data_IF_850082149921
#
_entry.id   IF_850082149921
#
_cell.length_a   1.000
_cell.length_b   1.000
_cell.length_c   1.000
_cell.angle_alpha   90.00
_cell.angle_beta   90.00
_cell.angle_gamma   90.00
#
_symmetry.space_group_name_H-M   'P 1'
#
loop_
_entity.id
_entity.type
_entity.pdbx_description
1 polymer ?
#
# COMPACT_ATOMS: atom_id res chain seq x y z
N UNK A 1 -33.73 48.11 -46.76
CA UNK A 1 -33.53 47.05 -46.54
C UNK A 1 -32.70 46.10 -46.07
N UNK A 2 -31.75 45.85 -45.00
CA UNK A 2 -30.87 44.78 -44.50
C UNK A 2 -29.86 44.98 -43.85
N UNK A 3 -30.11 43.80 -42.57
CA UNK A 3 -29.66 44.45 -41.71
C UNK A 3 -27.56 44.06 -41.32
N UNK A 4 -27.55 44.54 -39.83
CA UNK A 4 -25.76 44.82 -40.06
C UNK A 4 -25.20 43.33 -39.29
N UNK A 5 -24.26 42.48 -39.94
CA UNK A 5 -23.47 41.91 -39.18
C UNK A 5 -23.17 42.04 -37.95
N UNK A 6 -23.56 41.41 -36.49
CA UNK A 6 -23.66 41.38 -35.36
C UNK A 6 -22.21 39.82 -35.15
N UNK A 7 -21.13 40.19 -34.54
CA UNK A 7 -20.13 39.44 -34.06
C UNK A 7 -20.35 39.16 -33.11
N UNK A 8 -20.59 38.28 -32.65
CA UNK A 8 -20.93 37.46 -30.77
C UNK A 8 -19.79 36.49 -30.98
N UNK A 9 -18.35 36.65 -30.08
CA UNK A 9 -17.70 36.12 -29.74
C UNK A 9 -18.58 35.09 -28.32
N UNK A 10 -17.75 33.73 -29.10
CA UNK A 10 -17.81 32.55 -28.26
C UNK A 10 -16.88 32.64 -27.08
N UNK A 11 -17.15 33.43 -25.47
CA UNK A 11 -16.64 33.04 -24.56
C UNK A 11 -15.81 31.73 -24.59
N UNK A 12 -14.44 31.63 -24.12
CA UNK A 12 -14.08 30.40 -23.88
C UNK A 12 -14.73 30.29 -22.20
N UNK A 13 -15.01 28.90 -21.80
CA UNK A 13 -15.22 28.22 -20.47
C UNK A 13 -14.14 27.62 -20.11
N UNK A 14 -13.00 28.12 -19.24
CA UNK A 14 -12.22 27.30 -18.47
C UNK A 14 -12.62 26.32 -17.82
N UNK A 15 -12.64 25.25 -18.24
CA UNK A 15 -13.15 24.33 -16.87
C UNK A 15 -12.16 24.00 -15.78
N UNK A 16 -11.68 25.09 -14.96
CA UNK A 16 -11.26 24.83 -13.62
C UNK A 16 -11.54 23.52 -13.00
N UNK A 17 -11.28 22.30 -13.33
CA UNK A 17 -11.24 20.99 -12.38
C UNK A 17 -10.97 21.19 -10.87
N UNK A 18 -11.02 21.44 -9.66
CA UNK A 18 -11.10 21.64 -8.56
C UNK A 18 -9.91 20.03 -8.49
N UNK A 19 -8.48 20.47 -8.55
CA UNK A 19 -7.55 19.48 -7.81
C UNK A 19 -8.24 18.88 -6.24
N UNK A 20 -8.96 18.05 -6.30
CA UNK A 20 -8.71 17.36 -4.78
C UNK A 20 -7.59 16.92 -4.00
N UNK A 21 -7.32 17.91 -3.60
CA UNK A 21 -6.14 18.25 -2.58
C UNK A 21 -6.53 17.08 -1.14
N UNK A 22 -5.93 15.76 -1.80
CA UNK A 22 -5.73 14.52 -0.60
C UNK A 22 -4.75 14.95 0.20
N UNK A 23 -5.36 15.62 1.59
CA UNK A 23 -4.79 16.12 2.74
C UNK A 23 -4.18 14.45 2.53
N UNK A 24 -2.74 14.56 3.37
CA UNK A 24 -2.41 13.14 3.73
C UNK A 24 -2.94 12.92 5.19
N UNK A 25 -3.44 11.92 5.42
CA UNK A 25 -3.69 11.20 6.98
C UNK A 25 -2.72 11.06 7.27
N UNK A 26 -2.40 11.76 8.48
CA UNK A 26 -0.91 11.92 9.35
C UNK A 26 -1.29 10.42 10.25
N UNK A 27 -1.09 9.35 9.29
CA UNK A 27 -1.00 7.69 10.08
C UNK A 27 0.22 8.14 10.57
N UNK A 28 0.60 7.22 11.60
CA UNK A 28 2.42 7.09 12.30
C UNK A 28 3.24 6.88 11.13
N UNK A 29 4.22 7.69 10.93
CA UNK A 29 4.97 8.09 9.60
C UNK A 29 4.88 6.32 9.13
N UNK A 30 4.60 6.42 8.14
CA UNK A 30 4.30 4.98 7.04
C UNK A 30 6.02 5.13 6.47
N UNK A 31 6.57 3.89 5.83
CA UNK A 31 7.51 3.40 4.66
C UNK A 31 6.99 3.63 3.76
N UNK A 32 7.16 4.73 2.56
CA UNK A 32 6.93 4.90 1.55
C UNK A 32 6.82 3.31 0.46
N UNK A 33 7.62 2.09 1.13
CA UNK A 33 7.80 1.03 0.11
C UNK A 33 7.01 0.26 1.22
N UNK A 34 6.21 -1.07 0.18
CA UNK A 34 5.59 -2.25 1.08
C UNK A 34 6.54 -3.02 0.64
N UNK A 35 6.47 -3.70 1.55
CA UNK A 35 7.64 -5.17 2.25
C UNK A 35 6.90 -5.74 1.94
N UNK A 36 7.26 -7.13 0.96
CA UNK A 36 7.10 -8.74 0.55
C UNK A 36 7.78 -9.63 1.33
N UNK A 37 7.30 -10.65 2.29
CA UNK A 37 8.15 -11.72 2.53
C UNK A 37 7.27 -12.99 2.29
N UNK A 38 8.00 -13.93 2.04
CA UNK A 38 7.15 -15.51 1.70
C UNK A 38 8.37 -16.66 3.09
N UNK A 39 7.51 -16.92 3.66
CA UNK A 39 7.49 -17.49 4.47
C UNK A 39 7.90 -19.00 4.77
N UNK A 40 8.70 -19.84 5.10
CA UNK A 40 9.07 -21.25 4.16
C UNK A 40 7.44 -22.05 4.60
N UNK A 41 7.85 -23.07 3.99
CA UNK A 41 6.98 -24.13 4.02
C UNK A 41 6.35 -24.84 5.47
N UNK A 42 4.74 -24.98 5.83
CA UNK A 42 4.77 -25.81 6.96
C UNK A 42 3.48 -26.46 6.52
N UNK A 43 3.50 -27.48 7.45
CA UNK A 43 2.10 -28.69 7.30
C UNK A 43 0.88 -27.97 7.76
N UNK A 44 0.92 -26.56 8.43
CA UNK A 44 -0.17 -26.26 8.48
C UNK A 44 -0.04 -24.90 8.96
N UNK A 45 -1.27 -24.19 8.25
CA UNK A 45 -1.57 -23.02 7.44
C UNK A 45 -1.57 -21.78 8.71
N UNK A 46 -1.88 -22.27 10.17
CA UNK A 46 -0.87 -21.35 11.35
C UNK A 46 0.24 -21.01 11.01
N UNK A 47 0.78 -22.21 11.23
CA UNK A 47 2.31 -22.35 11.76
C UNK A 47 3.29 -21.46 10.25
N UNK A 48 2.35 -21.60 8.95
CA UNK A 48 2.82 -20.84 7.53
C UNK A 48 2.69 -19.30 7.53
N UNK A 49 1.56 -18.91 8.33
CA UNK A 49 1.40 -17.67 8.08
C UNK A 49 2.86 -17.31 9.51
N UNK A 50 2.44 -17.57 10.62
CA UNK A 50 3.80 -17.33 11.87
C UNK A 50 5.08 -17.36 11.49
N UNK A 51 5.69 -18.24 10.31
CA UNK A 51 7.05 -18.16 9.42
C UNK A 51 6.85 -17.02 8.60
N UNK A 52 5.97 -16.30 7.60
CA UNK A 52 5.93 -15.70 6.69
C UNK A 52 5.44 -14.24 7.93
N UNK A 53 5.02 -13.70 9.22
CA UNK A 53 4.93 -12.66 9.69
C UNK A 53 6.27 -12.69 10.16
N UNK A 54 6.93 -13.82 10.78
CA UNK A 54 8.44 -13.35 11.29
C UNK A 54 9.60 -13.08 10.95
N UNK A 55 9.45 -13.87 9.21
CA UNK A 55 10.49 -12.99 7.91
C UNK A 55 9.96 -11.68 8.07
N UNK A 56 8.61 -11.44 7.73
CA UNK A 56 8.36 -9.91 7.53
C UNK A 56 8.81 -9.18 8.31
N UNK A 57 9.20 -9.27 9.76
CA UNK A 57 9.53 -8.52 10.96
C UNK A 57 10.97 -8.34 10.87
N UNK A 58 11.49 -9.61 10.05
CA UNK A 58 12.80 -9.73 10.24
C UNK A 58 13.64 -8.79 9.07
N UNK A 59 12.78 -8.77 7.75
CA UNK A 59 12.90 -7.55 6.53
C UNK A 59 13.35 -6.18 7.25
N UNK A 60 11.90 -6.01 7.49
CA UNK A 60 11.81 -4.83 7.98
C UNK A 60 12.93 -4.20 8.90
N UNK A 61 13.36 -4.84 10.15
CA UNK A 61 14.41 -4.82 11.01
C UNK A 61 15.52 -4.42 9.83
N UNK A 62 16.15 -4.88 9.21
CA UNK A 62 17.13 -4.83 8.13
C UNK A 62 16.89 -3.97 6.92
N UNK A 63 15.82 -3.61 6.77
CA UNK A 63 16.09 -2.34 6.22
C UNK A 63 16.56 -0.74 6.20
N UNK A 64 17.37 -0.47 5.71
CA UNK A 64 18.27 0.88 5.67
C UNK A 64 17.01 1.59 5.76
N UNK A 65 16.94 3.04 6.58
CA UNK A 65 15.99 3.97 7.11
C UNK A 65 14.95 3.43 7.94
N UNK A 66 14.64 2.00 8.21
CA UNK A 66 13.95 1.17 9.05
C UNK A 66 14.24 0.66 9.74
N UNK A 67 13.17 0.38 10.74
CA UNK A 67 14.18 -0.28 12.25
C UNK A 67 13.01 -1.08 13.21
N UNK A 68 13.29 -1.70 14.15
CA UNK A 68 12.80 -2.35 14.88
C UNK A 68 11.50 -1.90 15.28
N UNK A 69 10.89 -0.64 15.08
CA UNK A 69 9.87 0.07 15.65
C UNK A 69 8.99 0.25 14.58
N UNK A 70 9.91 0.24 12.75
CA UNK A 70 8.39 -0.17 11.66
C UNK A 70 8.44 -1.48 11.75
N UNK A 71 8.48 -2.78 12.38
CA UNK A 71 8.79 -3.85 12.36
C UNK A 71 7.61 -4.68 13.07
N UNK A 72 6.88 -3.98 12.93
CA UNK A 72 4.61 -4.63 14.16
C UNK A 72 4.28 -4.88 12.71
N UNK A 73 3.64 -6.34 12.46
CA UNK A 73 3.04 -6.50 11.71
C UNK A 73 1.15 -5.86 11.63
N UNK A 74 0.67 -6.02 13.44
CA UNK A 74 -0.23 -5.25 13.45
C UNK A 74 -0.21 -3.92 13.09
N UNK A 75 0.78 -3.32 12.95
CA UNK A 75 0.35 -1.73 12.80
C UNK A 75 0.75 -1.35 11.46
N UNK A 76 1.09 -2.49 10.55
CA UNK A 76 1.34 -2.09 8.96
C UNK A 76 0.09 -2.41 8.40
N UNK A 77 0.08 -1.22 7.73
CA UNK A 77 -0.94 -0.79 6.42
C UNK A 77 -1.03 -1.16 5.03
N UNK A 78 -1.86 -1.04 4.26
CA UNK A 78 -2.44 -2.15 2.81
C UNK A 78 -1.41 -3.49 2.85
N UNK A 79 -2.00 -4.47 3.94
CA UNK A 79 -2.05 -5.09 4.24
C UNK A 79 -2.37 -6.35 3.37
N UNK A 80 -1.68 -7.57 2.78
CA UNK A 80 -1.87 -8.64 2.31
C UNK A 80 -1.48 -10.11 2.62
N UNK A 81 -2.36 -10.97 2.99
CA UNK A 81 -1.89 -12.31 3.15
C UNK A 81 -2.41 -13.26 2.34
N UNK A 82 -1.00 -13.54 1.24
CA UNK A 82 -1.81 -14.39 0.65
C UNK A 82 -1.12 -16.00 1.26
N UNK A 83 -2.17 -17.25 1.66
CA UNK A 83 -1.51 -18.76 1.48
C UNK A 83 -1.64 -19.31 0.15
N UNK A 84 -0.46 -19.90 -0.15
CA UNK A 84 -0.61 -20.96 -1.55
C UNK A 84 -1.10 -22.72 -0.31
N UNK A 85 -1.73 -23.52 -0.41
CA UNK A 85 -1.60 -24.85 -0.22
C UNK A 85 -1.45 -25.87 -1.14
N UNK A 86 -0.79 -26.62 -0.89
CA UNK A 86 -0.90 -28.18 -2.06
C UNK A 86 0.11 -29.58 -1.18
N UNK A 87 0.08 -30.20 -2.10
CA UNK A 87 0.03 -31.86 -1.28
C UNK A 87 1.44 -31.63 -0.51
N UNK A 88 2.51 -31.33 -0.71
CA UNK A 88 4.01 -30.54 0.12
C UNK A 88 3.20 -29.67 1.37
N UNK A 89 2.27 -29.38 1.31
CA UNK A 89 2.12 -28.09 2.86
C UNK A 89 1.66 -26.82 2.27
N UNK A 90 1.50 -25.94 3.33
CA UNK A 90 1.43 -24.77 3.05
C UNK A 90 2.48 -23.27 3.16
N UNK A 91 2.55 -22.54 2.20
CA UNK A 91 3.49 -21.61 2.66
C UNK A 91 2.43 -19.86 2.10
N UNK A 92 2.69 -19.06 3.07
CA UNK A 92 2.40 -17.76 2.75
C UNK A 92 3.31 -16.91 2.50
N UNK A 93 2.50 -15.97 2.08
CA UNK A 93 3.49 -14.51 1.49
C UNK A 93 2.48 -13.64 1.90
N UNK A 94 3.33 -12.38 2.71
CA UNK A 94 2.66 -11.43 3.22
C UNK A 94 3.42 -10.16 2.89
N UNK A 95 2.43 -9.31 2.51
CA UNK A 95 2.83 -7.89 1.74
C UNK A 95 2.00 -7.03 2.82
N UNK A 96 3.19 -5.99 3.41
CA UNK A 96 2.71 -5.06 4.12
C UNK A 96 3.11 -3.80 3.82
N UNK A 97 2.54 -2.33 4.38
CA UNK A 97 3.82 -0.78 4.44
C UNK A 97 3.82 -1.01 5.94
N UNK A 98 5.07 -1.06 6.39
CA UNK A 98 5.88 -0.80 7.83
C UNK A 98 5.42 0.54 8.11
N UNK A 99 4.54 0.85 9.29
CA UNK A 99 4.62 2.19 9.83
C UNK A 99 4.60 1.96 11.46
N UNK A 100 5.02 3.28 12.46
CA UNK A 100 5.34 3.24 13.34
C UNK A 100 3.79 3.50 14.23
N UNK A 101 4.08 3.17 15.66
CA UNK A 101 3.15 2.84 16.56
C UNK A 101 1.88 3.92 16.30
#
# INVERSE_FOLDING_TARGET
MTKPITIAALLLAAASSPFLISSPVKAGACSQTSVMARGEESRFVWMAKVKARALWRQKVRAMPGLGPNYANWARAQNTEERCLTGGAGTVCIFTGTPCLP
#
